data_IF_034772802950
#
_entry.id   IF_034772802950
#
_cell.length_a   1.000
_cell.length_b   1.000
_cell.length_c   1.000
_cell.angle_alpha   90.00
_cell.angle_beta   90.00
_cell.angle_gamma   90.00
#
_symmetry.space_group_name_H-M   'P 1'
#
loop_
_entity.id
_entity.type
_entity.pdbx_description
1 polymer ?
#
# COMPACT_ATOMS: atom_id res chain seq x y z
N UNK A 1 11.36 -3.04 -16.27
CA UNK A 1 10.37 -2.95 -15.35
C UNK A 1 9.46 -2.24 -14.61
N UNK A 2 9.89 -1.73 -14.02
CA UNK A 2 9.45 -0.19 -12.97
C UNK A 2 8.54 0.61 -13.69
N UNK A 3 8.62 1.27 -15.07
CA UNK A 3 7.94 1.77 -15.84
C UNK A 3 6.74 1.55 -15.98
N UNK A 4 6.14 -0.09 -16.16
CA UNK A 4 4.96 -0.98 -15.73
C UNK A 4 4.35 -0.24 -14.66
N UNK A 5 4.98 -0.17 -14.02
CA UNK A 5 4.14 0.69 -12.64
C UNK A 5 3.81 2.19 -12.98
N UNK A 6 4.42 2.79 -13.50
CA UNK A 6 4.51 4.08 -13.90
C UNK A 6 3.18 4.43 -14.98
N UNK A 7 2.87 3.06 -15.79
CA UNK A 7 2.05 3.30 -16.76
C UNK A 7 0.81 2.69 -15.68
N UNK A 8 0.57 2.04 -14.91
CA UNK A 8 -0.37 2.08 -14.30
C UNK A 8 -1.06 3.24 -13.23
N UNK A 9 0.40 3.79 -12.50
CA UNK A 9 0.00 5.07 -12.08
C UNK A 9 -0.99 6.28 -12.95
N UNK A 10 -0.52 6.10 -14.23
CA UNK A 10 -1.25 7.47 -15.24
C UNK A 10 -2.33 6.83 -15.90
N UNK A 11 -2.83 5.75 -15.71
CA UNK A 11 -4.19 4.90 -15.86
C UNK A 11 -5.19 5.32 -14.65
N UNK A 12 -4.54 5.28 -13.24
CA UNK A 12 -5.06 5.19 -12.03
C UNK A 12 -5.32 6.92 -12.33
N UNK A 13 -4.90 7.60 -12.24
CA UNK A 13 -4.69 9.30 -12.18
C UNK A 13 -5.94 9.50 -13.69
N UNK A 14 -5.95 8.87 -14.78
CA UNK A 14 -6.94 8.92 -15.79
C UNK A 14 -7.90 8.03 -15.51
N UNK A 15 -8.32 7.47 -14.69
CA UNK A 15 -9.66 6.80 -13.71
C UNK A 15 -9.86 5.56 -14.92
N UNK A 16 -8.89 5.02 -16.22
CA UNK A 16 -8.93 3.65 -16.80
C UNK A 16 -7.91 2.61 -15.76
N UNK A 17 -7.10 2.84 -14.51
CA UNK A 17 -6.43 1.78 -13.81
C UNK A 17 -7.19 1.14 -13.05
N UNK A 18 -7.67 -0.47 -13.37
CA UNK A 18 -8.05 -1.15 -12.30
C UNK A 18 -7.34 -1.49 -10.94
N UNK A 19 -7.93 -1.14 -9.98
CA UNK A 19 -7.63 -1.40 -8.34
C UNK A 19 -8.16 -1.81 -7.57
N UNK A 20 -7.89 -2.76 -6.59
CA UNK A 20 -8.53 -3.07 -5.14
C UNK A 20 -8.08 -2.75 -3.91
N UNK A 21 -9.63 -2.22 -3.49
CA UNK A 21 -9.09 -1.23 -2.14
C UNK A 21 -8.53 -2.33 -1.09
N UNK A 22 -7.71 -1.66 -0.19
CA UNK A 22 -7.12 -2.88 0.71
C UNK A 22 -6.85 -1.83 2.15
N UNK A 23 -6.66 -2.28 3.56
CA UNK A 23 -6.02 -1.20 4.20
C UNK A 23 -5.13 -0.41 4.23
N UNK A 24 -4.25 -0.56 2.96
CA UNK A 24 -3.26 0.50 3.02
C UNK A 24 -3.88 1.42 2.03
N UNK A 25 -4.75 1.18 1.21
CA UNK A 25 -5.02 2.34 0.25
C UNK A 25 -5.45 1.63 -1.38
N UNK A 26 -5.40 1.75 -2.30
CA UNK A 26 -5.66 1.01 -3.45
C UNK A 26 -4.41 -0.10 -3.70
N UNK A 27 -4.19 -1.07 -4.43
CA UNK A 27 -3.60 -1.88 -4.92
C UNK A 27 -4.10 -2.25 -6.31
N UNK A 28 -3.21 -2.31 -7.17
CA UNK A 28 -3.39 -2.96 -8.44
C UNK A 28 -4.02 -4.41 -8.26
N UNK A 29 -5.18 -3.98 -8.99
CA UNK A 29 -5.31 -5.92 -9.38
C UNK A 29 -4.60 -6.53 -10.14
N UNK A 30 -4.24 -7.98 -9.85
CA UNK A 30 -3.39 -8.97 -10.67
C UNK A 30 -3.21 -8.43 -11.79
N UNK A 31 -4.26 -7.98 -12.67
CA UNK A 31 -4.34 -8.00 -14.74
C UNK A 31 -4.02 -6.10 -14.73
N UNK A 32 -4.11 -5.87 -13.59
CA UNK A 32 -3.60 -4.37 -13.83
C UNK A 32 -2.29 -3.93 -14.31
N UNK A 33 -1.84 -4.72 -14.18
CA UNK A 33 0.21 -4.77 -13.96
C UNK A 33 0.46 -5.16 -15.97
N UNK A 34 1.00 -4.68 -16.35
CA UNK A 34 1.78 -5.53 -17.85
C UNK A 34 2.67 -6.57 -17.35
N UNK A 35 2.72 -7.33 -17.60
CA UNK A 35 3.58 -8.44 -17.27
C UNK A 35 4.26 -9.43 -17.98
N UNK A 36 3.54 -8.83 -19.36
CA UNK A 36 4.09 -9.72 -20.93
C UNK A 36 5.41 -9.23 -21.03
N UNK A 37 6.42 -10.78 -21.42
CA UNK A 37 7.85 -10.72 -21.66
C UNK A 37 8.38 -10.91 -19.91
N UNK A 38 7.77 -10.72 -18.94
CA UNK A 38 8.67 -11.18 -17.85
C UNK A 38 8.27 -12.10 -17.11
N UNK A 39 9.40 -13.15 -16.39
CA UNK A 39 9.83 -13.97 -15.98
C UNK A 39 9.41 -14.53 -14.80
N UNK A 40 7.76 -14.20 -14.52
CA UNK A 40 7.59 -13.54 -12.99
C UNK A 40 6.03 -15.25 -12.75
N UNK A 41 6.40 -15.60 -11.72
CA UNK A 41 5.53 -16.95 -11.70
C UNK A 41 4.00 -16.08 -10.80
N UNK A 42 2.60 -16.53 -11.17
CA UNK A 42 1.59 -15.99 -10.90
C UNK A 42 1.64 -15.68 -8.99
N UNK A 43 2.13 -16.95 -7.89
CA UNK A 43 2.61 -17.15 -6.58
C UNK A 43 3.70 -15.73 -6.45
N UNK A 44 4.82 -15.05 -7.21
CA UNK A 44 5.07 -13.99 -6.99
C UNK A 44 4.64 -12.50 -7.50
N UNK A 45 3.56 -12.69 -8.08
CA UNK A 45 2.94 -11.27 -8.33
C UNK A 45 1.65 -11.28 -6.77
N UNK A 46 1.22 -12.37 -6.66
CA UNK A 46 -0.09 -12.32 -5.79
C UNK A 46 0.77 -12.09 -4.50
N UNK A 47 2.12 -12.74 -3.93
CA UNK A 47 2.95 -11.90 -2.96
C UNK A 47 3.32 -10.20 -3.10
N UNK A 48 3.45 -10.08 -4.01
CA UNK A 48 3.81 -8.59 -3.83
C UNK A 48 3.04 -7.94 -4.03
N UNK A 49 1.45 -8.18 -4.61
CA UNK A 49 0.43 -7.41 -4.43
C UNK A 49 -0.66 -7.98 -3.00
N UNK A 50 -0.10 -8.17 -2.28
CA UNK A 50 -0.66 -8.80 -1.08
C UNK A 50 -0.19 -7.49 -0.23
N UNK A 51 -1.34 -7.36 0.94
CA UNK A 51 -0.96 -7.08 2.73
C UNK A 51 -1.28 -8.08 3.66
N UNK A 52 -0.21 -8.42 4.45
CA UNK A 52 0.18 -8.75 5.46
C UNK A 52 -0.08 -8.04 6.62
N UNK A 53 -1.82 -8.14 7.46
CA UNK A 53 -2.43 -7.57 8.52
C UNK A 53 -0.69 -7.89 9.91
N UNK A 54 -0.59 -8.65 9.92
CA UNK A 54 0.29 -8.72 10.97
C UNK A 54 1.77 -7.80 10.96
N UNK A 55 2.12 -8.02 9.73
CA UNK A 55 3.44 -6.66 9.56
C UNK A 55 3.43 -5.94 9.04
N UNK A 56 2.25 -5.32 8.82
CA UNK A 56 1.52 -4.27 8.94
C UNK A 56 1.21 -3.47 10.44
N UNK A 57 0.63 -4.68 11.35
CA UNK A 57 0.58 -3.95 12.16
C UNK A 57 1.93 -3.77 13.58
N UNK A 58 2.54 -4.65 13.41
CA UNK A 58 4.13 -3.74 13.86
C UNK A 58 4.89 -3.13 12.63
N UNK A 59 4.64 -2.60 11.44
CA UNK A 59 4.87 -1.18 11.05
C UNK A 59 3.83 0.03 11.70
N UNK A 60 2.78 -0.33 11.82
CA UNK A 60 2.15 0.72 12.81
C UNK A 60 2.58 1.29 14.39
N UNK A 61 3.49 0.16 14.86
CA UNK A 61 4.36 0.81 16.21
C UNK A 61 5.43 0.78 16.31
N UNK A 62 6.12 0.54 15.03
CA UNK A 62 7.39 0.97 14.34
C UNK A 62 7.33 2.44 14.06
N UNK A 63 5.87 2.91 13.43
CA UNK A 63 5.86 4.31 13.35
C UNK A 63 5.29 5.13 13.77
N UNK A 64 4.67 4.47 15.24
CA UNK A 64 4.49 5.43 16.44
C UNK A 64 5.39 5.81 17.42
N UNK A 65 6.69 4.75 17.26
CA UNK A 65 8.00 5.18 17.93
C UNK A 65 8.95 6.25 16.93
N UNK A 66 8.85 5.74 15.79
CA UNK A 66 9.42 6.90 14.80
C UNK A 66 8.73 8.96 15.08
N UNK A 67 7.87 8.90 15.01
CA UNK A 67 6.55 9.73 15.14
C UNK A 67 6.79 10.41 16.72
N UNK A 68 7.10 9.94 17.54
CA UNK A 68 7.30 10.49 19.48
C UNK A 68 8.92 10.86 18.83
N UNK A 69 9.86 10.18 18.24
CA UNK A 69 10.87 11.25 17.96
C UNK A 69 10.84 12.75 17.39
N UNK A 70 9.47 12.98 16.89
CA UNK A 70 9.44 14.98 16.48
C UNK A 70 8.41 15.05 17.91
N UNK A 71 8.33 14.97 18.39
CA UNK A 71 7.42 15.22 19.68
C UNK A 71 5.80 16.50 19.26
N UNK A 72 6.50 16.99 20.25
CA UNK A 72 4.91 18.35 19.10
C UNK A 72 5.37 18.77 18.07
N UNK A 73 5.97 18.67 17.19
CA UNK A 73 5.97 19.50 15.97
C UNK A 73 5.29 18.85 15.26
N UNK A 74 5.29 17.03 15.72
CA UNK A 74 4.59 16.45 14.18
C UNK A 74 2.79 16.99 14.48
N UNK A 75 2.74 17.32 12.80
CA UNK A 75 1.18 17.22 13.00
C UNK A 75 0.26 16.73 13.10
N UNK A 76 -0.77 17.01 13.40
CA UNK A 76 -2.04 15.94 14.72
C UNK A 76 -2.32 14.74 13.51
N UNK A 77 -2.47 15.85 11.64
CA UNK A 77 -3.14 14.98 11.30
C UNK A 77 -2.14 13.84 10.71
N UNK A 78 -0.86 13.57 10.66
CA UNK A 78 0.19 12.44 10.39
C UNK A 78 -0.71 11.67 11.60
N UNK A 79 -0.52 11.64 12.83
CA UNK A 79 -1.07 10.56 14.16
C UNK A 79 -2.60 10.31 13.38
N UNK A 80 -3.66 11.10 12.64
CA UNK A 80 -5.08 10.82 12.35
C UNK A 80 -4.52 9.44 11.73
N UNK A 81 -4.25 9.89 10.55
CA UNK A 81 -3.69 8.90 9.57
C UNK A 81 -3.47 7.38 9.43
N UNK A 82 -2.60 7.96 10.53
CA UNK A 82 -2.02 6.20 11.30
C UNK A 82 -2.79 5.82 12.08
N UNK A 83 -3.86 6.19 13.03
CA UNK A 83 -5.03 6.04 14.10
C UNK A 83 -5.95 4.67 12.55
N UNK A 84 -6.32 5.72 11.48
CA UNK A 84 -7.04 5.84 10.38
C UNK A 84 -6.72 4.11 10.09
N UNK A 85 -5.08 4.06 9.63
CA UNK A 85 -4.30 2.66 8.82
C UNK A 85 -4.93 1.41 10.08
N UNK A 86 -4.71 1.87 11.21
CA UNK A 86 -4.23 0.72 12.13
C UNK A 86 -6.09 0.22 12.51
N UNK A 87 -6.96 1.22 12.60
CA UNK A 87 -8.28 0.90 12.43
C UNK A 87 -8.51 -0.20 11.50
N UNK A 88 -8.20 0.50 10.02
CA UNK A 88 -8.69 -0.58 8.97
C UNK A 88 -8.32 -2.27 8.95
N UNK A 89 -6.58 -1.78 9.01
CA UNK A 89 -6.54 -3.10 9.63
C UNK A 89 -6.75 -4.17 10.57
N UNK A 90 -7.11 -3.48 11.64
CA UNK A 90 -8.29 -4.17 12.39
C UNK A 90 -9.48 -4.88 12.50
N UNK A 91 -9.67 -3.98 11.60
CA UNK A 91 -11.56 -4.05 10.82
C UNK A 91 -11.56 -5.52 10.05
N UNK A 92 -10.19 -5.83 8.94
CA UNK A 92 -10.31 -6.47 8.06
C UNK A 92 -9.75 -7.99 9.15
#
# INVERSE_FOLDING_TARGET
ENSRVLKWIFERVSGEGKAVKTAIGYLPTPDAIDIEGLDISAEALKGILSVNKEEWLREVESIKAHYNNYGPKLPKELWNQLYALEKRLSEE
#
